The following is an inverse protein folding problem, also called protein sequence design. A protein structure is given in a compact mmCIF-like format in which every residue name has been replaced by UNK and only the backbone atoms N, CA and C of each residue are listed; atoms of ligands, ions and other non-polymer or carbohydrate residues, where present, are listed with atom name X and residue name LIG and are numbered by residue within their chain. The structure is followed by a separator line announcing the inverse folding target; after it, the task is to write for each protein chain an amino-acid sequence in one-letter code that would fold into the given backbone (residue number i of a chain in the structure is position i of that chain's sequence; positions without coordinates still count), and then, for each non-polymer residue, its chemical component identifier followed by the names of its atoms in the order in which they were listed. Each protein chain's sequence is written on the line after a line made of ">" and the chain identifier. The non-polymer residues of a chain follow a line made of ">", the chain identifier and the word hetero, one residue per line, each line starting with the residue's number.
data_IF_931547231673
#
_entry.id   IF_931547231673
#
_cell.length_a   1.000
_cell.length_b   1.000
_cell.length_c   1.000
_cell.angle_alpha   90.00
_cell.angle_beta   90.00
_cell.angle_gamma   90.00
#
_symmetry.space_group_name_H-M   'P 1'
#
loop_
_entity.id
_entity.type
_entity.pdbx_description
1 polymer ?
#
# COMPACT_ATOMS: atom_id res chain seq x y z
N UNK A 1 35.70 -15.70 -12.50
CA UNK A 1 34.92 -14.09 -12.41
C UNK A 1 34.58 -14.36 -11.01
N UNK A 2 34.68 -13.44 -10.11
CA UNK A 2 34.10 -13.45 -9.44
C UNK A 2 32.35 -13.21 -9.19
N UNK A 3 31.75 -14.00 -8.68
CA UNK A 3 29.98 -13.55 -8.59
C UNK A 3 30.31 -12.25 -7.66
N UNK A 4 30.11 -11.01 -8.26
CA UNK A 4 29.75 -10.36 -6.93
C UNK A 4 28.32 -10.84 -6.46
N UNK A 5 28.28 -10.56 -5.10
CA UNK A 5 27.19 -10.96 -4.35
C UNK A 5 26.18 -9.81 -4.81
N UNK A 6 24.95 -10.28 -4.82
CA UNK A 6 23.67 -9.52 -5.05
C UNK A 6 23.58 -8.91 -3.77
N UNK A 7 23.49 -7.67 -4.08
CA UNK A 7 23.26 -6.81 -2.67
C UNK A 7 21.90 -6.65 -1.72
N UNK A 8 21.27 -6.24 -3.04
CA UNK A 8 19.31 -5.93 -2.90
C UNK A 8 18.92 -6.50 -4.25
N UNK A 9 17.60 -7.22 -3.76
CA UNK A 9 16.58 -7.80 -5.47
C UNK A 9 15.28 -6.73 -4.76
N UNK A 10 15.05 -6.66 -6.18
CA UNK A 10 13.57 -5.67 -6.49
C UNK A 10 12.76 -7.12 -6.64
N UNK A 11 11.34 -7.28 -5.92
CA UNK A 11 10.66 -7.92 -6.21
C UNK A 11 9.49 -6.89 -6.10
N UNK A 12 8.75 -7.51 -7.70
CA UNK A 12 7.84 -6.98 -8.72
C UNK A 12 6.54 -8.10 -8.68
N UNK A 13 5.49 -8.07 -8.18
CA UNK A 13 4.40 -8.58 -8.11
C UNK A 13 3.29 -7.81 -9.77
N UNK A 14 3.36 -8.81 -10.76
CA UNK A 14 2.32 -8.43 -11.66
C UNK A 14 1.02 -9.20 -11.87
N UNK A 15 0.05 -8.54 -12.25
CA UNK A 15 -0.99 -9.08 -13.17
C UNK A 15 -1.85 -8.94 -14.56
N UNK A 16 -1.71 -8.74 -15.45
CA UNK A 16 -2.31 -8.27 -16.54
C UNK A 16 -1.90 -7.01 -16.97
N UNK A 17 -0.38 -6.58 -16.73
CA UNK A 17 -0.17 -5.08 -16.35
C UNK A 17 1.19 -4.98 -17.58
N UNK A 18 1.40 -5.38 -18.77
CA UNK A 18 2.76 -5.56 -19.54
C UNK A 18 3.23 -3.90 -19.57
N UNK A 19 2.31 -3.47 -19.99
CA UNK A 19 3.06 -1.87 -20.61
C UNK A 19 3.21 -1.83 -19.82
N UNK A 20 3.15 -1.42 -18.37
CA UNK A 20 3.31 -0.83 -16.75
C UNK A 20 5.21 -1.72 -16.51
N UNK A 21 4.57 -3.00 -16.43
CA UNK A 21 6.01 -3.62 -16.14
C UNK A 21 7.17 -3.60 -16.78
N UNK A 22 6.92 -2.45 -18.58
CA UNK A 22 7.79 -2.83 -19.86
C UNK A 22 8.46 -1.10 -18.91
N UNK A 23 7.28 -0.14 -18.51
CA UNK A 23 8.12 0.86 -18.00
C UNK A 23 8.93 1.17 -17.02
N UNK A 24 8.50 0.16 -15.86
CA UNK A 24 9.36 -0.08 -14.46
C UNK A 24 10.81 -0.86 -15.17
N UNK A 25 10.72 -1.93 -15.65
CA UNK A 25 11.76 -2.45 -16.19
C UNK A 25 12.74 -1.94 -16.78
N UNK A 26 12.14 -0.72 -18.15
CA UNK A 26 13.51 0.14 -17.92
C UNK A 26 13.93 0.85 -17.55
N UNK A 27 13.05 1.98 -16.83
CA UNK A 27 13.81 2.69 -15.92
C UNK A 27 14.14 2.05 -14.63
N UNK A 28 14.45 0.88 -14.10
CA UNK A 28 15.32 -0.57 -13.28
C UNK A 28 16.34 -0.08 -14.33
N UNK A 29 16.95 -0.64 -15.93
CA UNK A 29 17.66 -0.58 -16.57
C UNK A 29 18.71 0.93 -16.27
N UNK A 30 17.49 1.85 -15.88
CA UNK A 30 18.40 3.19 -15.68
C UNK A 30 18.89 3.74 -14.59
N UNK A 31 18.76 2.36 -13.43
CA UNK A 31 19.61 3.20 -12.02
C UNK A 31 20.65 3.17 -12.38
N UNK A 32 20.97 4.11 -11.63
CA UNK A 32 22.61 5.06 -11.37
C UNK A 32 23.49 3.88 -9.96
N UNK A 33 22.80 2.72 -9.25
CA UNK A 33 23.38 1.63 -8.96
C UNK A 33 23.88 0.25 -9.70
N UNK A 34 24.99 -0.16 -9.49
CA UNK A 34 25.63 -0.76 -10.53
C UNK A 34 24.46 -2.13 -10.84
N UNK A 35 24.44 -2.26 -12.36
CA UNK A 35 23.36 -3.45 -12.39
C UNK A 35 24.14 -5.10 -12.19
N UNK A 36 24.88 -5.02 -11.98
CA UNK A 36 25.62 -6.11 -11.75
C UNK A 36 25.86 -6.97 -9.86
N UNK A 37 25.00 -5.73 -9.11
CA UNK A 37 24.97 -5.68 -7.92
C UNK A 37 23.44 -5.14 -7.29
N UNK A 38 22.44 -5.84 -8.30
CA UNK A 38 21.04 -5.78 -7.58
C UNK A 38 20.38 -6.76 -9.07
N UNK A 39 19.74 -7.59 -8.57
CA UNK A 39 18.40 -8.79 -9.25
C UNK A 39 17.21 -7.80 -9.65
N UNK A 40 16.59 -8.59 -10.30
CA UNK A 40 14.64 -7.81 -10.43
C UNK A 40 14.32 -9.44 -10.55
N UNK A 41 13.10 -9.23 -9.30
CA UNK A 41 12.43 -10.90 -9.39
C UNK A 41 10.99 -10.15 -9.74
N UNK A 42 10.62 -10.68 -10.84
CA UNK A 42 9.25 -10.39 -11.72
C UNK A 42 8.32 -11.93 -11.15
N UNK A 43 7.11 -11.59 -10.36
CA UNK A 43 6.60 -12.75 -10.05
C UNK A 43 5.36 -12.92 -10.69
N UNK A 44 4.67 -13.49 -12.11
CA UNK A 44 3.59 -12.90 -13.12
C UNK A 44 2.30 -13.82 -12.00
N UNK A 45 1.59 -13.29 -11.61
CA UNK A 45 0.06 -13.77 -10.83
C UNK A 45 -0.71 -14.52 -11.31
N UNK A 46 -0.49 -15.37 -12.97
CA UNK A 46 -1.42 -15.47 -13.76
C UNK A 46 -1.80 -14.72 -14.64
N UNK A 47 -0.51 -13.55 -15.54
CA UNK A 47 -1.24 -12.97 -16.43
C UNK A 47 -1.14 -13.53 -17.78
N UNK A 48 -1.94 -13.66 -18.83
CA UNK A 48 -2.25 -13.72 -19.68
C UNK A 48 -2.24 -12.52 -21.12
N UNK A 49 -1.48 -11.86 -20.96
CA UNK A 49 -1.32 -10.64 -21.40
C UNK A 49 -0.01 -10.41 -22.33
N UNK A 50 0.47 -11.39 -22.75
CA UNK A 50 2.21 -11.37 -22.99
C UNK A 50 3.17 -11.52 -22.17
N UNK A 51 3.14 -11.18 -20.82
CA UNK A 51 3.87 -10.76 -19.69
C UNK A 51 4.74 -11.46 -19.83
N UNK A 52 4.44 -13.20 -19.76
CA UNK A 52 5.60 -14.30 -19.81
C UNK A 52 6.42 -14.49 -21.09
N UNK A 53 6.05 -14.07 -22.05
CA UNK A 53 6.83 -14.15 -23.32
C UNK A 53 7.82 -12.91 -23.19
N UNK A 54 7.05 -11.84 -22.72
CA UNK A 54 7.93 -10.29 -23.22
C UNK A 54 9.35 -10.55 -21.61
N UNK A 55 9.08 -11.19 -20.47
CA UNK A 55 9.83 -11.49 -19.73
C UNK A 55 11.14 -12.56 -19.46
N UNK A 56 10.24 -13.60 -20.45
CA UNK A 56 11.98 -14.82 -21.23
C UNK A 56 12.21 -14.28 -22.59
N UNK A 57 12.50 -13.06 -23.20
CA UNK A 57 12.56 -12.70 -24.42
C UNK A 57 13.61 -11.69 -23.94
N UNK A 58 12.71 -10.24 -22.76
CA UNK A 58 13.63 -9.34 -22.70
C UNK A 58 15.41 -9.54 -22.26
N UNK A 59 16.35 -8.76 -22.67
CA UNK A 59 17.77 -8.67 -22.48
C UNK A 59 17.47 -7.17 -21.26
N UNK A 60 18.06 -7.70 -20.34
CA UNK A 60 18.33 -6.57 -19.11
C UNK A 60 19.97 -6.28 -19.04
N UNK A 61 20.51 -5.24 -18.42
CA UNK A 61 21.59 -5.08 -18.08
C UNK A 61 22.03 -5.66 -16.43
N UNK A 62 20.90 -5.82 -15.65
CA UNK A 62 20.76 -6.68 -14.29
C UNK A 62 20.10 -8.24 -15.02
N UNK A 63 20.50 -8.87 -13.20
CA UNK A 63 19.53 -9.87 -13.51
C UNK A 63 18.21 -10.13 -13.50
N UNK A 64 17.23 -10.28 -14.41
CA UNK A 64 16.27 -10.68 -14.44
C UNK A 64 15.88 -12.30 -13.99
N UNK A 65 15.26 -12.26 -12.57
CA UNK A 65 14.29 -13.55 -12.81
C UNK A 65 13.17 -13.20 -12.79
N UNK A 66 12.24 -14.52 -13.84
CA UNK A 66 11.05 -14.55 -13.82
C UNK A 66 10.50 -15.47 -13.83
N UNK A 67 8.94 -15.32 -12.81
CA UNK A 67 8.22 -16.80 -12.38
C UNK A 67 6.94 -16.41 -11.96
N UNK A 68 6.46 -17.64 -12.69
CA UNK A 68 4.70 -17.51 -13.48
C UNK A 68 4.26 -18.11 -11.93
N UNK A 69 3.24 -17.80 -11.53
CA UNK A 69 2.39 -18.67 -10.92
C UNK A 69 0.65 -18.35 -11.03
N UNK A 70 -0.02 -19.67 -10.54
CA UNK A 70 -1.58 -19.39 -11.08
C UNK A 70 -1.81 -18.26 -9.80
N UNK A 71 -2.93 -17.55 -10.33
CA UNK A 71 -3.07 -16.49 -9.24
C UNK A 71 -3.82 -16.61 -7.95
N UNK A 72 -2.92 -15.91 -7.11
CA UNK A 72 -3.09 -16.30 -5.67
C UNK A 72 -3.08 -15.22 -5.02
N UNK A 73 -2.92 -13.90 -5.76
CA UNK A 73 -2.83 -12.62 -5.01
C UNK A 73 -1.52 -12.18 -4.80
N UNK A 74 -1.40 -10.95 -4.42
CA UNK A 74 -0.27 -10.02 -4.21
C UNK A 74 0.49 -10.51 -3.59
N UNK A 75 -0.19 -10.92 -2.30
CA UNK A 75 0.66 -11.84 -0.68
C UNK A 75 1.93 -12.87 -1.35
N UNK A 76 0.95 -13.72 -2.23
CA UNK A 76 1.41 -14.71 -2.14
C UNK A 76 2.85 -14.81 -3.28
N UNK A 77 2.29 -13.85 -4.38
CA UNK A 77 3.19 -13.58 -5.49
C UNK A 77 4.53 -12.82 -5.05
N UNK A 78 4.00 -11.87 -3.78
CA UNK A 78 5.26 -11.02 -2.94
C UNK A 78 5.97 -12.71 -2.04
N UNK A 79 5.65 -13.15 -1.21
CA UNK A 79 6.14 -14.52 -0.86
C UNK A 79 6.84 -14.98 -1.63
N UNK A 80 6.80 -15.91 -3.13
CA UNK A 80 7.56 -16.08 -3.73
C UNK A 80 8.56 -15.19 -4.14
N UNK A 81 8.42 -14.27 -4.39
CA UNK A 81 9.39 -13.19 -4.71
C UNK A 81 10.49 -13.46 -3.97
N UNK A 82 10.37 -12.88 -2.86
CA UNK A 82 11.07 -12.98 -1.30
C UNK A 82 11.85 -14.55 -1.32
N UNK A 83 10.87 -15.19 -1.46
CA UNK A 83 12.15 -16.70 -1.46
C UNK A 83 12.98 -16.91 -2.59
N UNK A 84 12.80 -16.44 -3.72
CA UNK A 84 13.81 -16.30 -4.68
C UNK A 84 14.77 -15.37 -4.93
N UNK A 85 14.36 -14.49 -3.93
CA UNK A 85 15.31 -13.21 -3.78
C UNK A 85 16.94 -13.49 -3.34
N UNK A 86 18.32 -12.85 -3.75
CA UNK A 86 19.19 -13.65 -3.15
C UNK A 86 19.77 -12.61 -2.51
N UNK A 87 19.28 -11.20 -2.74
CA UNK A 87 20.00 -10.13 -1.90
C UNK A 87 19.30 -10.31 -0.76
N UNK A 88 20.42 -9.69 0.29
CA UNK A 88 20.06 -9.62 1.73
C UNK A 88 19.27 -8.75 1.94
N UNK A 89 19.42 -7.41 0.83
CA UNK A 89 17.51 -6.53 1.29
C UNK A 89 16.53 -7.27 0.34
N UNK A 90 15.19 -6.95 0.48
CA UNK A 90 14.35 -6.79 -0.54
C UNK A 90 13.92 -5.25 -0.82
N UNK A 91 13.68 -5.03 -1.72
CA UNK A 91 12.83 -3.89 -2.18
C UNK A 91 11.59 -4.01 -3.02
N UNK A 92 10.55 -3.85 -2.28
CA UNK A 92 9.60 -3.99 -2.76
C UNK A 92 8.90 -2.66 -3.69
N UNK A 93 8.50 -3.05 -5.14
CA UNK A 93 8.67 -2.15 -5.72
C UNK A 93 7.05 -2.61 -6.81
N UNK A 94 5.97 -1.94 -7.11
CA UNK A 94 4.71 -2.30 -7.97
C UNK A 94 5.02 -2.64 -9.27
N UNK A 95 4.41 -2.97 -9.95
CA UNK A 95 4.45 -2.72 -11.62
C UNK A 95 4.07 -1.32 -12.23
N UNK A 96 3.58 -0.86 -11.52
CA UNK A 96 2.81 0.49 -11.61
C UNK A 96 3.52 1.80 -10.96
N UNK A 97 4.48 1.81 -10.72
CA UNK A 97 5.97 2.74 -10.12
C UNK A 97 6.88 2.72 -10.80
N UNK A 98 7.48 3.70 -11.35
CA UNK A 98 8.32 3.68 -12.09
C UNK A 98 9.54 4.65 -11.21
N UNK A 99 10.62 3.96 -11.48
CA UNK A 99 11.91 4.84 -10.30
C UNK A 99 12.55 5.59 -10.72
N UNK A 100 12.95 6.13 -9.74
CA UNK A 100 13.75 7.61 -10.26
C UNK A 100 15.27 6.90 -10.37
N UNK A 101 16.01 7.38 -10.78
CA UNK A 101 17.09 6.90 -11.37
C UNK A 101 17.88 6.71 -10.29
N UNK A 102 17.98 7.07 -9.47
CA UNK A 102 18.71 6.86 -7.66
C UNK A 102 18.30 6.27 -6.41
N UNK A 103 16.73 5.58 -7.21
CA UNK A 103 16.30 5.02 -6.35
C UNK A 103 16.59 4.15 -5.36
N UNK A 104 17.37 2.97 -5.98
CA UNK A 104 18.23 1.99 -5.16
C UNK A 104 18.76 2.47 -4.61
N UNK A 105 19.88 3.19 -4.78
CA UNK A 105 20.81 3.81 -3.85
C UNK A 105 20.35 4.45 -2.80
N UNK A 106 19.62 5.70 -2.79
CA UNK A 106 18.69 6.14 -1.76
C UNK A 106 18.54 4.61 -0.64
N UNK A 107 17.65 3.81 -0.95
CA UNK A 107 17.21 2.89 -0.64
C UNK A 107 18.78 2.25 0.21
N UNK A 108 19.38 2.26 -0.06
CA UNK A 108 20.73 1.52 0.43
C UNK A 108 21.50 2.21 1.65
N UNK A 109 21.60 3.09 0.68
CA UNK A 109 22.49 4.41 1.96
C UNK A 109 21.92 4.53 3.25
N UNK A 110 20.34 3.87 3.37
CA UNK A 110 19.26 3.73 4.63
C UNK A 110 19.77 2.81 5.27
N UNK A 111 20.55 1.79 4.36
CA UNK A 111 20.64 0.50 5.22
C UNK A 111 22.01 0.60 5.61
N UNK A 112 22.93 1.22 5.27
CA UNK A 112 24.45 0.81 5.60
C UNK A 112 24.46 1.68 6.93
N UNK A 113 23.45 2.06 7.54
CA UNK A 113 23.57 2.90 9.10
C UNK A 113 23.38 1.70 9.76
N UNK A 114 22.23 1.16 9.81
CA UNK A 114 21.75 -0.08 10.44
C UNK A 114 20.88 -1.03 9.50
N UNK A 115 21.31 -2.51 10.02
CA UNK A 115 20.39 -3.53 9.44
C UNK A 115 18.85 -3.84 9.86
N UNK A 116 18.28 -3.56 10.98
CA UNK A 116 16.94 -3.38 11.21
C UNK A 116 16.68 -2.20 11.04
N UNK A 117 16.21 -1.81 9.84
CA UNK A 117 15.29 -0.87 9.38
C UNK A 117 14.27 -1.37 8.10
N UNK A 118 13.32 -0.94 8.51
CA UNK A 118 12.21 -0.59 7.13
C UNK A 118 12.62 0.83 6.47
N UNK A 119 12.90 0.65 5.23
CA UNK A 119 12.53 1.98 4.56
C UNK A 119 11.57 2.61 3.84
N UNK A 120 11.24 3.11 3.63
CA UNK A 120 9.41 3.91 3.27
C UNK A 120 10.03 5.40 1.87
N UNK A 121 9.97 4.49 0.71
CA UNK A 121 10.66 5.67 -0.50
C UNK A 121 8.90 5.81 -0.52
N UNK A 122 9.07 7.45 -1.37
CA UNK A 122 7.60 7.91 -1.79
C UNK A 122 7.18 7.16 -3.29
N UNK A 123 5.88 7.09 -3.54
CA UNK A 123 5.19 7.53 -4.61
C UNK A 123 4.47 8.62 -5.17
N UNK A 124 5.36 9.52 -5.72
CA UNK A 124 4.85 10.64 -6.85
C UNK A 124 4.26 10.54 -8.07
N UNK A 125 2.82 11.78 -7.70
CA UNK A 125 2.37 11.45 -8.84
C UNK A 125 3.30 12.14 -10.15
N UNK A 126 3.05 10.79 -11.32
CA UNK A 126 4.10 11.43 -12.51
C UNK A 126 3.25 13.02 -13.10
N UNK A 127 4.31 13.65 -13.49
CA UNK A 127 3.91 14.92 -14.24
C UNK A 127 3.30 14.66 -15.35
N UNK A 128 3.58 13.70 -16.01
CA UNK A 128 2.46 13.39 -17.30
C UNK A 128 1.14 12.65 -17.14
N UNK A 129 0.85 12.12 -15.91
CA UNK A 129 -0.37 11.72 -15.59
C UNK A 129 -1.59 12.27 -15.41
N UNK A 130 -2.96 11.76 -16.30
CA UNK A 130 -4.09 11.90 -15.78
C UNK A 130 -4.93 11.35 -14.85
N UNK A 131 -5.14 11.97 -14.10
CA UNK A 131 -5.79 11.16 -12.89
C UNK A 131 -6.88 11.04 -12.60
N UNK A 132 -7.78 10.12 -12.68
CA UNK A 132 -9.02 10.36 -12.14
C UNK A 132 -9.58 11.18 -10.67
N UNK A 133 -10.76 11.80 -10.83
CA UNK A 133 -10.79 12.70 -9.18
C UNK A 133 -10.56 11.95 -7.79
N UNK A 134 -11.24 10.95 -7.95
CA UNK A 134 -10.62 9.69 -6.93
C UNK A 134 -9.61 9.56 -6.52
N UNK A 135 -8.79 9.50 -7.63
CA UNK A 135 -7.45 8.77 -7.67
C UNK A 135 -6.56 10.68 -7.76
N UNK A 136 -6.65 11.05 -7.74
CA UNK A 136 -6.05 12.41 -7.30
C UNK A 136 -6.17 12.55 -5.98
N UNK A 137 -7.24 12.44 -5.28
CA UNK A 137 -7.60 12.75 -4.17
C UNK A 137 -6.80 11.57 -3.15
N UNK A 138 -6.70 10.68 -3.32
CA UNK A 138 -5.86 9.48 -2.50
C UNK A 138 -4.30 10.04 -2.79
N UNK A 139 -3.65 10.65 -4.04
CA UNK A 139 -2.26 10.85 -3.91
C UNK A 139 -2.27 12.21 -3.13
N UNK A 140 -3.39 13.38 -3.55
CA UNK A 140 -3.19 14.42 -1.90
C UNK A 140 -3.48 13.88 -0.57
N UNK A 141 -3.81 12.42 -0.20
CA UNK A 141 -3.65 12.55 1.06
C UNK A 141 -2.50 11.88 1.40
N UNK A 142 -1.79 11.22 0.50
CA UNK A 142 -0.51 10.07 0.15
C UNK A 142 0.78 11.47 0.70
N UNK A 143 0.25 12.69 -0.40
CA UNK A 143 1.25 13.71 -0.38
C UNK A 143 1.36 14.55 1.08
N UNK A 144 0.25 14.44 1.67
CA UNK A 144 -0.20 15.09 2.94
C UNK A 144 1.01 14.17 3.79
N UNK A 145 0.63 12.88 4.07
CA UNK A 145 1.65 11.69 4.71
C UNK A 145 2.96 12.23 4.50
N UNK A 146 3.32 12.10 3.54
CA UNK A 146 4.95 12.61 2.90
C UNK A 146 5.17 13.60 3.51
N UNK A 147 4.16 15.09 3.65
CA UNK A 147 4.80 16.54 4.25
C UNK A 147 5.00 16.57 5.58
N UNK A 148 4.17 15.59 6.36
CA UNK A 148 3.97 15.37 7.82
C UNK A 148 5.25 14.44 7.90
N UNK A 149 5.35 13.15 7.58
CA UNK A 149 6.69 12.76 7.70
C UNK A 149 7.98 13.06 7.67
N UNK A 150 7.90 14.31 6.48
CA UNK A 150 9.13 14.65 6.07
C UNK A 150 10.36 15.86 7.26
N UNK A 151 8.51 16.47 7.66
CA UNK A 151 8.59 17.40 8.76
C UNK A 151 8.72 17.33 10.13
N UNK A 152 9.12 15.87 10.21
CA UNK A 152 8.72 15.18 11.77
C UNK A 152 7.43 14.78 12.95
N UNK A 153 6.58 15.88 12.01
CA UNK A 153 5.15 16.17 12.52
C UNK A 153 4.09 14.64 12.95
N UNK A 154 4.53 13.60 12.08
CA UNK A 154 4.32 12.04 12.28
C UNK A 154 5.47 11.15 11.66
N UNK A 155 5.81 10.14 12.94
CA UNK A 155 6.94 9.16 12.83
C UNK A 155 6.04 7.84 11.52
N UNK A 156 7.38 7.89 10.62
CA UNK A 156 6.88 6.40 9.97
C UNK A 156 6.67 5.29 10.96
N UNK A 157 5.42 4.57 11.03
CA UNK A 157 5.31 3.55 11.98
C UNK A 157 4.86 2.60 10.85
N UNK A 158 4.01 1.63 11.42
CA UNK A 158 3.66 0.44 10.76
C UNK A 158 2.45 0.65 9.76
N UNK A 159 2.12 1.83 10.31
CA UNK A 159 0.45 1.95 9.81
C UNK A 159 0.68 2.95 8.37
N UNK A 160 2.00 3.38 8.28
CA UNK A 160 2.22 4.26 7.09
C UNK A 160 2.85 3.09 6.05
N UNK A 161 3.15 1.89 6.36
CA UNK A 161 3.67 1.04 5.81
C UNK A 161 2.81 0.96 4.32
N UNK A 162 3.84 0.78 3.15
CA UNK A 162 3.21 -0.02 2.01
C UNK A 162 4.21 -0.88 1.21
N UNK A 163 4.19 -1.67 0.67
CA UNK A 163 4.98 -1.85 -0.37
C UNK A 163 5.22 -2.07 -1.77
N UNK A 164 4.33 -0.60 -2.04
CA UNK A 164 4.71 -0.22 -3.65
C UNK A 164 6.19 0.54 -3.84
N UNK A 165 6.91 0.95 -2.50
CA UNK A 165 8.42 1.15 -3.19
C UNK A 165 8.87 1.11 -1.18
N UNK A 166 9.56 0.10 -1.02
CA UNK A 166 9.41 -0.28 0.83
C UNK A 166 11.19 -1.17 0.36
N UNK A 167 12.04 -0.92 1.27
CA UNK A 167 12.95 -1.83 1.33
C UNK A 167 13.27 -2.53 2.45
N UNK A 168 13.42 -3.32 2.99
CA UNK A 168 14.28 -4.31 4.30
C UNK A 168 15.28 -5.16 4.36
N UNK A 169 15.32 -5.31 5.34
CA UNK A 169 16.49 -7.00 5.47
C UNK A 169 16.03 -8.10 5.37
N UNK A 170 15.95 -8.92 4.04
CA UNK A 170 15.14 -10.33 3.12
C UNK A 170 14.91 -11.32 5.18
N UNK A 171 15.56 -11.16 5.80
CA UNK A 171 15.47 -12.08 7.10
C UNK A 171 14.52 -11.45 7.51
N UNK A 172 14.20 -10.35 8.06
CA UNK A 172 12.83 -9.69 8.29
C UNK A 172 11.81 -10.02 8.48
N UNK A 173 12.03 -10.19 6.50
CA UNK A 173 10.63 -10.86 6.46
C UNK A 173 10.48 -12.10 6.57
N UNK A 174 11.30 -12.93 6.44
CA UNK A 174 11.03 -14.06 6.81
C UNK A 174 10.87 -14.58 8.17
N UNK A 175 11.80 -13.82 9.14
CA UNK A 175 11.11 -13.79 10.73
C UNK A 175 9.97 -13.52 11.05
N UNK A 176 9.53 -12.68 10.45
CA UNK A 176 8.30 -12.42 10.34
C UNK A 176 7.29 -13.21 9.78
N UNK A 177 7.30 -14.11 9.11
CA UNK A 177 6.64 -15.36 8.64
C UNK A 177 6.14 -15.07 6.84
N UNK A 178 6.77 -13.95 6.54
CA UNK A 178 6.16 -13.19 5.16
C UNK A 178 4.85 -13.01 5.15
N UNK A 179 4.11 -12.39 4.10
CA UNK A 179 2.81 -11.94 3.83
C UNK A 179 1.65 -12.82 4.37
N UNK A 180 0.68 -12.27 4.70
CA UNK A 180 -0.15 -13.15 5.08
C UNK A 180 -1.36 -13.60 3.89
N UNK A 181 -1.31 -14.55 3.28
CA UNK A 181 -1.70 -14.52 1.94
C UNK A 181 -3.63 -15.06 1.59
N UNK A 182 -4.13 -14.54 3.02
CA UNK A 182 -5.20 -14.76 3.47
C UNK A 182 -5.94 -13.11 3.05
N UNK A 183 -4.94 -12.25 3.34
CA UNK A 183 -5.35 -10.62 2.80
C UNK A 183 -5.22 -10.79 1.51
N UNK A 184 -5.66 -10.43 0.83
CA UNK A 184 -5.89 -9.52 -0.84
C UNK A 184 -5.78 -8.29 -0.86
N UNK A 185 -5.65 -7.21 0.49
CA UNK A 185 -5.68 -5.77 0.60
C UNK A 185 -5.38 -5.95 2.10
N UNK A 186 -4.41 -5.11 1.76
CA UNK A 186 -3.80 -4.64 3.58
C UNK A 186 -2.58 -5.88 4.00
N UNK A 187 -2.51 -6.78 3.45
CA UNK A 187 -1.39 -7.57 3.52
C UNK A 187 0.06 -6.87 3.78
N UNK A 188 -0.32 -6.11 3.37
CA UNK A 188 1.05 -4.76 3.71
C UNK A 188 1.02 -4.55 5.45
N UNK A 189 0.20 -3.63 5.55
CA UNK A 189 0.05 -3.26 6.74
C UNK A 189 -0.30 -4.42 7.78
N UNK A 190 -0.40 -5.70 7.54
CA UNK A 190 -0.70 -6.87 8.28
C UNK A 190 1.19 -7.04 8.84
N UNK A 191 1.40 -7.47 7.72
CA UNK A 191 3.08 -7.25 7.41
C UNK A 191 3.84 -6.58 8.49
N UNK A 192 3.15 -5.37 8.20
CA UNK A 192 4.26 -3.97 9.04
C UNK A 192 4.19 -4.26 10.48
N UNK A 193 3.24 -4.45 11.41
CA UNK A 193 2.26 -4.71 12.26
C UNK A 193 3.51 -6.17 13.12
N UNK A 194 3.52 -7.12 12.21
CA UNK A 194 4.41 -8.38 12.93
C UNK A 194 5.76 -7.80 12.83
N UNK A 195 6.17 -7.05 11.76
CA UNK A 195 7.25 -6.57 12.17
C UNK A 195 7.83 -5.58 12.90
N UNK A 196 7.14 -4.41 13.17
CA UNK A 196 6.78 -3.29 14.68
C UNK A 196 7.09 -4.48 16.08
N UNK A 197 6.23 -5.58 16.03
CA UNK A 197 7.12 -6.68 17.52
C UNK A 197 8.29 -6.76 17.29
N UNK A 198 9.22 -7.02 16.24
CA UNK A 198 10.76 -7.37 15.69
C UNK A 198 11.65 -6.30 16.20
N UNK A 199 10.58 -5.13 16.57
CA UNK A 199 11.80 -4.20 16.94
C UNK A 199 11.98 -3.46 15.62
N UNK A 200 11.55 -3.34 14.64
CA UNK A 200 12.59 -2.44 13.18
C UNK A 200 11.76 -1.40 13.30
N UNK A 201 12.95 -0.19 13.18
CA UNK A 201 13.00 0.97 12.61
C UNK A 201 12.26 1.39 11.61
N UNK A 202 11.30 2.23 11.41
CA UNK A 202 10.30 2.47 9.96
C UNK A 202 11.20 4.28 9.84
N UNK A 203 11.66 4.31 8.66
CA UNK A 203 12.31 5.30 8.07
C UNK A 203 11.73 5.59 7.02
N UNK A 204 11.25 7.15 6.45
CA UNK A 204 10.60 7.60 6.06
C UNK A 204 11.85 8.61 4.77
N UNK A 205 12.38 7.69 3.63
CA UNK A 205 13.24 8.38 2.48
C UNK A 205 12.86 9.24 1.47
N UNK A 206 12.40 10.30 2.05
CA UNK A 206 12.02 10.96 0.11
C UNK A 206 12.57 10.92 -0.84
N UNK A 207 14.02 11.08 -0.37
CA UNK A 207 14.73 11.12 -1.86
C UNK A 207 14.91 9.79 -2.93
N UNK A 208 14.07 8.69 -2.06
CA UNK A 208 14.25 7.35 -2.44
C UNK A 208 12.57 7.37 -3.06
N UNK A 209 12.74 7.89 -4.48
CA UNK A 209 10.97 8.38 -5.38
C UNK A 209 10.99 7.46 -6.60
N UNK A 210 10.12 7.15 -6.29
CA UNK A 210 9.59 6.14 -7.78
C UNK A 210 8.18 7.53 -8.02
N UNK A 211 7.46 6.90 -9.24
CA UNK A 211 6.46 7.90 -10.36
C UNK A 211 5.23 6.67 -10.14
N UNK A 212 4.13 6.37 -9.27
CA UNK A 212 3.37 5.97 -9.32
C UNK A 212 2.00 6.12 -10.40
N UNK A 213 2.09 5.64 -11.27
CA UNK A 213 0.97 5.53 -12.32
C UNK A 213 -0.46 5.10 -12.07
N UNK A 214 -1.17 5.41 -11.07
CA UNK A 214 -2.22 4.69 -10.34
C UNK A 214 -3.14 5.04 -10.88
N UNK A 215 -3.71 3.91 -11.28
CA UNK A 215 -5.47 3.67 -12.21
C UNK A 215 -6.11 2.55 -11.48
N UNK A 216 -7.28 3.23 -11.20
CA UNK A 216 -8.49 2.40 -10.16
C UNK A 216 -9.79 3.10 -10.71
N UNK A 217 -10.22 1.85 -10.74
CA UNK A 217 -11.97 2.28 -11.08
C UNK A 217 -12.83 2.78 -10.06
N UNK A 218 -13.72 3.44 -10.31
CA UNK A 218 -14.50 4.59 -9.01
C UNK A 218 -15.10 3.21 -8.21
N UNK A 219 -15.49 1.66 -8.67
CA UNK A 219 -16.11 1.17 -8.13
C UNK A 219 -15.76 0.41 -6.66
N UNK A 220 -13.65 -0.07 -7.91
CA UNK A 220 -12.61 -0.83 -6.28
C UNK A 220 -12.14 0.72 -5.66
N UNK A 221 -12.08 1.85 -6.00
CA UNK A 221 -12.23 2.94 -4.91
C UNK A 221 -12.82 3.08 -3.51
N UNK A 222 -14.15 3.02 -4.26
CA UNK A 222 -15.08 2.43 -3.07
C UNK A 222 -15.52 1.14 -2.12
N UNK A 223 -14.58 0.16 -2.77
CA UNK A 223 -14.26 -1.21 -1.45
C UNK A 223 -13.19 -0.65 -1.00
N UNK A 224 -11.79 -0.19 -1.41
CA UNK A 224 -10.96 -0.03 -0.88
C UNK A 224 -10.90 0.21 0.80
N UNK A 225 -11.57 1.33 1.40
CA UNK A 225 -11.48 1.80 2.18
C UNK A 225 -12.49 0.98 3.76
N UNK A 226 -13.24 0.71 2.82
CA UNK A 226 -14.39 -0.66 3.17
C UNK A 226 -13.48 -1.78 3.88
N UNK A 227 -12.83 -2.20 2.70
CA UNK A 227 -11.90 -3.26 3.63
C UNK A 227 -10.89 -2.66 4.52
N UNK A 228 -9.71 -1.72 4.61
CA UNK A 228 -9.34 -1.04 5.68
C UNK A 228 -9.94 -1.31 6.62
N UNK A 229 -11.19 -0.70 6.86
CA UNK A 229 -11.95 -0.30 8.46
C UNK A 229 -12.03 -1.90 8.75
N UNK A 230 -12.58 -3.33 8.03
CA UNK A 230 -12.76 -4.39 8.40
C UNK A 230 -11.37 -4.70 9.36
N UNK A 231 -10.23 -4.76 8.26
CA UNK A 231 -8.94 -5.35 8.22
C UNK A 231 -8.16 -4.55 9.67
N UNK A 232 -8.28 -3.42 9.97
CA UNK A 232 -7.43 -2.49 11.28
C UNK A 232 -8.68 -3.25 12.46
N UNK A 233 -10.07 -3.70 12.14
CA UNK A 233 -10.69 -4.73 13.45
C UNK A 233 -9.99 -5.95 13.86
N UNK A 234 -9.64 -6.58 12.28
CA UNK A 234 -9.32 -7.96 12.26
C UNK A 234 -7.85 -7.92 12.56
N UNK A 235 -6.59 -7.24 12.23
CA UNK A 235 -5.57 -7.15 12.67
C UNK A 235 -5.86 -6.68 14.58
N UNK A 236 -6.20 -5.55 14.78
CA UNK A 236 -6.02 -5.54 16.11
C UNK A 236 -6.53 -6.70 17.04
N UNK A 237 -7.64 -7.65 16.65
CA UNK A 237 -7.75 -8.27 17.33
C UNK A 237 -6.73 -9.84 17.36
N UNK A 238 -6.29 -9.88 16.33
CA UNK A 238 -4.98 -11.17 16.06
C UNK A 238 -4.07 -10.73 15.55
N UNK A 239 -3.02 -9.70 16.28
CA UNK A 239 -2.08 -8.56 16.69
C UNK A 239 -2.25 -8.52 18.21
N UNK A 240 -3.50 -8.47 18.74
CA UNK A 240 -3.43 -8.09 19.98
C UNK A 240 -2.78 -6.51 20.25
N UNK A 241 -3.51 -5.78 19.52
CA UNK A 241 -3.36 -4.15 19.34
C UNK A 241 -4.59 -3.83 19.91
N UNK A 242 -4.65 -2.35 20.38
CA UNK A 242 -6.00 -1.85 20.95
C UNK A 242 -6.30 -0.66 19.49
N UNK A 243 -6.41 -1.73 18.72
CA UNK A 243 -6.94 -0.58 17.21
C UNK A 243 -8.53 -0.38 17.31
N UNK A 244 -9.68 -0.46 18.25
CA UNK A 244 -10.46 -0.37 18.18
C UNK A 244 -10.66 1.05 18.86
N UNK A 245 -9.62 1.51 19.90
CA UNK A 245 -9.63 2.50 20.75
C UNK A 245 -8.98 3.76 19.78
N UNK A 246 -7.65 3.29 19.18
CA UNK A 246 -7.27 3.98 18.39
C UNK A 246 -8.39 4.20 17.27
N UNK A 247 -8.85 3.60 16.67
CA UNK A 247 -10.22 4.35 15.41
C UNK A 247 -11.24 5.34 15.41
N UNK A 248 -11.63 4.49 17.33
CA UNK A 248 -12.67 5.25 17.95
C UNK A 248 -11.77 7.32 18.14
N UNK A 249 -10.58 6.96 18.85
CA UNK A 249 -9.82 8.46 19.16
C UNK A 249 -9.51 8.92 17.74
N UNK A 250 -9.21 8.22 16.49
CA UNK A 250 -9.50 9.31 15.35
C UNK A 250 -10.71 9.91 14.83
N UNK A 251 -11.76 8.53 14.93
CA UNK A 251 -13.28 8.93 14.66
C UNK A 251 -13.39 10.40 15.20
N UNK A 252 -13.32 10.53 16.69
CA UNK A 252 -13.47 11.36 17.59
C UNK A 252 -12.79 12.83 17.02
N UNK A 253 -11.33 12.49 16.26
CA UNK A 253 -10.85 14.11 15.59
C UNK A 253 -11.28 14.61 14.45
N UNK A 254 -12.00 13.45 13.62
CA UNK A 254 -12.64 13.81 12.34
C UNK A 254 -13.61 15.15 12.62
N UNK A 255 -13.94 16.37 11.68
CA UNK A 255 -14.19 17.56 11.20
C UNK A 255 -15.98 16.69 11.77
N UNK A 256 -16.87 17.57 12.30
CA UNK A 256 -18.42 17.72 12.72
C UNK A 256 -19.48 17.25 11.57
N UNK A 257 -19.13 17.63 10.57
CA UNK A 257 -19.73 16.88 9.22
C UNK A 257 -19.42 15.63 9.35
N UNK A 258 -18.36 15.12 9.04
CA UNK A 258 -17.79 13.84 8.62
C UNK A 258 -18.66 12.96 9.61
N UNK A 259 -18.56 12.95 11.28
CA UNK A 259 -18.78 12.29 12.36
C UNK A 259 -20.80 12.37 12.25
N UNK A 260 -20.86 13.65 11.87
CA UNK A 260 -22.35 13.54 11.46
C UNK A 260 -23.10 12.35 10.75
N UNK A 261 -22.26 12.63 9.37
CA UNK A 261 -22.75 12.01 8.48
C UNK A 261 -22.50 10.37 8.79
N UNK A 262 -21.55 10.41 9.23
CA UNK A 262 -21.06 8.99 9.84
C UNK A 262 -22.24 8.45 10.90
N UNK A 263 -22.48 8.64 11.69
CA UNK A 263 -23.40 8.90 12.88
C UNK A 263 -24.96 8.40 12.16
N UNK A 264 -25.01 9.13 11.39
CA UNK A 264 -26.60 9.21 10.68
C UNK A 264 -26.58 8.36 9.99
N UNK A 265 -25.32 8.39 8.96
CA UNK A 265 -25.38 7.11 7.60
C UNK A 265 -24.99 5.39 8.07
N UNK A 266 -24.83 5.13 9.10
CA UNK A 266 -23.96 4.08 9.64
C UNK A 266 -24.86 2.90 10.05
N UNK A 267 -24.80 1.63 9.17
CA UNK A 267 -25.83 0.26 9.33
C UNK A 267 -26.98 0.96 8.57
N UNK A 268 -26.93 2.22 8.29
CA UNK A 268 -28.57 2.43 7.46
C UNK A 268 -28.89 1.95 5.69
N UNK A 269 -28.28 0.51 5.31
CA UNK A 269 -28.40 -0.04 4.25
C UNK A 269 -28.29 0.86 2.55
N UNK A 270 -29.87 0.61 2.54
CA UNK A 270 -30.49 1.27 1.27
C UNK A 270 -30.26 2.94 1.48
N UNK A 271 -29.88 4.13 2.68
CA UNK A 271 -30.04 5.12 2.92
C UNK A 271 -28.86 5.51 2.82
N UNK A 272 -27.85 4.65 2.77
CA UNK A 272 -26.37 4.88 3.30
C UNK A 272 -25.92 5.02 1.69
N UNK A 273 -26.37 3.71 0.68
CA UNK A 273 -26.10 3.50 -0.48
C UNK A 273 -26.60 4.53 -1.20
N UNK A 274 -27.87 5.52 -1.00
CA UNK A 274 -28.39 6.19 -1.55
C UNK A 274 -27.71 7.58 -1.18
N UNK A 275 -27.36 7.93 -0.10
CA UNK A 275 -26.47 9.31 0.49
C UNK A 275 -24.72 8.78 -0.60
N UNK A 276 -24.05 7.87 -0.80
CA UNK A 276 -23.13 7.36 -1.30
C UNK A 276 -23.29 7.53 -2.87
N UNK A 277 -24.85 7.70 -3.42
CA UNK A 277 -24.34 7.45 -4.85
C UNK A 277 -24.72 9.07 -5.12
N UNK A 278 -25.16 9.61 -4.58
CA UNK A 278 -25.75 11.35 -4.66
C UNK A 278 -24.36 12.05 -4.32
N UNK A 279 -23.34 11.45 -2.99
CA UNK A 279 -22.32 12.42 -3.04
C UNK A 279 -21.41 12.06 -4.01
N UNK A 280 -21.27 11.05 -4.76
CA UNK A 280 -20.39 10.14 -5.70
C UNK A 280 -20.67 11.70 -7.38
N UNK A 281 -21.63 12.25 -7.68
CA UNK A 281 -22.22 12.51 -8.49
C UNK A 281 -22.28 13.70 -7.81
N UNK A 282 -22.41 14.49 -7.08
CA UNK A 282 -22.00 15.83 -6.14
C UNK A 282 -20.59 16.13 -6.44
N UNK A 283 -19.54 15.08 -6.41
CA UNK A 283 -18.16 15.42 -6.25
C UNK A 283 -17.73 15.74 -7.57
N UNK A 284 -18.09 14.67 -8.11
CA UNK A 284 -17.99 14.51 -9.83
C UNK A 284 -18.39 16.21 -10.41
N UNK A 285 -19.32 16.78 -10.24
CA UNK A 285 -20.11 17.74 -10.36
C UNK A 285 -19.12 19.24 -10.06
N UNK A 286 -18.95 18.56 -8.64
CA UNK A 286 -17.92 19.90 -7.96
C UNK A 286 -16.72 19.98 -8.85
N UNK A 287 -15.76 18.83 -8.84
CA UNK A 287 -14.67 18.70 -10.03
C UNK A 287 -14.54 19.14 -10.77
N UNK A 288 -15.65 18.71 -12.03
CA UNK A 288 -16.03 19.22 -13.22
C UNK A 288 -16.33 21.08 -13.03
N UNK A 289 -17.44 21.66 -12.38
CA UNK A 289 -17.09 23.21 -12.51
C UNK A 289 -16.30 24.02 -11.74
N UNK A 290 -15.69 23.24 -10.65
CA UNK A 290 -15.07 24.20 -9.47
C UNK A 290 -13.85 23.51 -8.94
N UNK A 291 -13.28 22.66 -10.06
CA UNK A 291 -11.82 22.02 -9.79
C UNK A 291 -11.22 21.01 -8.75
N UNK A 292 -10.67 20.51 -8.73
CA UNK A 292 -10.25 19.23 -8.18
C UNK A 292 -10.38 19.81 -6.35
N UNK A 293 -9.84 20.89 -6.02
CA UNK A 293 -9.97 21.33 -4.38
C UNK A 293 -11.22 21.47 -3.50
N UNK A 294 -12.47 21.95 -4.62
CA UNK A 294 -13.62 21.40 -4.04
C UNK A 294 -14.35 20.01 -3.89
N UNK A 295 -13.78 19.35 -4.79
CA UNK A 295 -14.42 17.93 -4.75
C UNK A 295 -13.75 16.93 -3.92
N UNK A 296 -12.60 17.62 -3.18
CA UNK A 296 -12.13 16.80 -2.04
C UNK A 296 -12.59 16.25 -0.81
N UNK A 297 -13.04 17.34 -0.38
CA UNK A 297 -14.03 17.38 1.26
C UNK A 297 -15.02 16.17 1.11
N UNK A 298 -15.82 15.95 0.00
CA UNK A 298 -16.56 15.00 -0.36
C UNK A 298 -16.06 13.98 -0.98
N UNK A 299 -14.79 13.62 -1.33
CA UNK A 299 -14.47 12.17 -1.47
C UNK A 299 -13.92 11.93 0.10
N UNK A 300 -13.43 12.29 0.61
CA UNK A 300 -12.88 12.33 1.90
C UNK A 300 -14.26 11.90 2.99
N UNK A 301 -15.41 12.45 2.75
CA UNK A 301 -16.44 12.24 3.58
C UNK A 301 -16.65 10.78 3.08
N UNK A 302 -16.73 10.43 1.59
CA UNK A 302 -17.05 9.29 1.12
C UNK A 302 -16.16 7.75 1.72
N UNK A 303 -14.97 8.33 1.69
CA UNK A 303 -13.68 7.22 2.17
C UNK A 303 -14.05 7.04 3.73
N UNK A 304 -14.08 8.16 4.15
CA UNK A 304 -14.30 7.96 6.04
C UNK A 304 -15.55 7.12 6.53
N UNK A 305 -17.01 7.64 5.25
CA UNK A 305 -17.89 7.04 5.21
C UNK A 305 -17.69 4.88 5.18
N UNK A 306 -17.50 5.32 3.92
CA UNK A 306 -17.18 3.55 3.63
C UNK A 306 -15.68 2.66 4.83
N UNK A 307 -14.92 3.44 5.33
CA UNK A 307 -13.93 2.95 5.83
C UNK A 307 -14.76 2.82 7.61
N UNK A 308 -15.76 3.29 8.00
CA UNK A 308 -16.41 3.24 9.25
C UNK A 308 -17.20 2.12 9.03
N UNK A 309 -17.99 2.13 7.53
CA UNK A 309 -18.78 0.68 7.63
C UNK A 309 -18.21 -0.18 7.84
N UNK A 310 -17.02 -0.38 7.26
CA UNK A 310 -16.26 -1.52 7.32
C UNK A 310 -16.01 -1.95 8.77
N UNK A 311 -15.58 -1.03 9.37
CA UNK A 311 -15.64 -1.22 11.30
C UNK A 311 -16.31 -1.81 11.60
N UNK A 312 -17.45 -0.79 11.33
CA UNK A 312 -18.88 -1.64 12.20
C UNK A 312 -19.69 -3.08 11.81
N UNK A 313 -19.03 -3.44 10.45
CA UNK A 313 -19.83 -4.24 9.93
C UNK A 313 -18.85 -5.67 10.63
N UNK A 314 -17.34 -5.35 10.91
CA UNK A 314 -16.39 -6.26 11.40
C UNK A 314 -16.84 -6.32 13.52
N UNK A 315 -17.29 -5.49 13.80
CA UNK A 315 -17.41 -5.27 15.14
C UNK A 315 -18.92 -5.73 15.49
N UNK A 316 -19.38 -6.22 14.29
CA UNK A 316 -21.24 -6.52 14.79
C UNK A 316 -22.05 -5.72 14.82
N UNK A 317 -21.94 -4.45 14.17
CA UNK A 317 -22.85 -3.26 13.95
C UNK A 317 -22.58 -1.38 14.60
N UNK A 318 -23.43 -0.95 14.42
CA UNK A 318 -23.39 0.32 14.30
C UNK A 318 -23.32 0.54 16.15
N UNK A 319 -24.11 -0.49 17.09
CA UNK A 319 -24.36 0.38 18.54
C UNK A 319 -23.01 -0.11 19.07
N UNK A 320 -22.21 -1.24 18.94
CA UNK A 320 -21.01 -1.90 18.91
C UNK A 320 -19.89 -0.74 18.70
N UNK A 321 -19.83 0.05 17.50
CA UNK A 321 -18.74 0.90 17.35
C UNK A 321 -19.04 2.00 18.28
N UNK A 322 -20.24 2.52 18.32
CA UNK A 322 -20.76 4.04 19.52
C UNK A 322 -20.44 3.87 20.72
N UNK A 323 -20.72 2.26 21.14
CA UNK A 323 -21.27 1.87 22.71
C UNK A 323 -20.25 1.74 23.73
N UNK A 324 -20.10 1.49 24.81
CA UNK A 324 -18.85 1.59 25.59
C UNK A 324 -18.07 0.01 25.43
N UNK A 325 -16.44 0.46 25.88
CA UNK A 325 -15.87 -0.26 25.61
C UNK A 325 -16.13 -1.77 26.26
N UNK A 326 -16.67 -2.39 25.42
CA UNK A 326 -17.05 -3.85 25.82
C UNK A 326 -15.77 -4.51 25.69
N UNK A 327 -15.04 -5.15 26.85
CA UNK A 327 -13.43 -5.60 26.74
C UNK A 327 -14.25 -6.86 26.02
N UNK A 328 -13.41 -7.24 24.77
CA UNK A 328 -13.75 -8.33 24.29
C UNK A 328 -12.71 -9.31 24.56
N UNK A 329 -12.31 -9.79 25.58
CA UNK A 329 -11.89 -10.89 26.03
C UNK A 329 -12.01 -12.24 24.97
N UNK A 330 -10.76 -12.69 24.43
CA UNK A 330 -10.25 -13.28 23.59
C UNK A 330 -10.97 -14.83 24.08
N UNK A 331 -12.23 -15.25 23.83
CA UNK A 331 -13.11 -16.23 24.31
C UNK A 331 -14.56 -16.43 23.79
N UNK A 332 -14.03 -17.29 22.17
CA UNK A 332 -15.12 -17.62 21.51
C UNK A 332 -14.15 -17.86 20.35
N UNK A 333 -13.74 -18.77 20.09
CA UNK A 333 -13.41 -19.47 18.63
C UNK A 333 -13.66 -21.18 18.85
#
# INVERSE_FOLDING_TARGET
>A
MNEQSITISVVTPTYNRLARLQRVLAALAAQTYSPDRFEVVIVSDGSTDGTADYCQQVQMPFRLNFIQQANAGPAAARNRGVAAARGALVLFLDDDVVPAPNLIAEHLRLHEERANRVVLGTMLTPPDACLSPWVAWEQAMLEKQYRAMTSGVWPATARQFYTGNTSLARQLVMAAGGFDERFRRAEDIELAYRLNKLGVEFIFAPQAAGYHYAERSFASWLVTPYIYGRNDIIFGREQQIDLIGFVRREFGQRNRLTRWLVWVLLDRGRSSATALAVMSQLALLMHRVLGEQSSRPIYSAIFNLRYYQGVADELGGRDRFFGPETTITATQA
#
